data_IF_778727107248
#
_entry.id   IF_778727107248
#
_cell.length_a   1.000
_cell.length_b   1.000
_cell.length_c   1.000
_cell.angle_alpha   90.00
_cell.angle_beta   90.00
_cell.angle_gamma   90.00
#
_symmetry.space_group_name_H-M   'P 1'
#
loop_
_entity.id
_entity.type
_entity.pdbx_description
1 polymer ?
#
# COMPACT_ATOMS: atom_id res chain seq x y z
N UNK A 1 -115.94 -19.29 55.49
CA UNK A 1 -115.95 -18.44 56.37
C UNK A 1 -117.37 -18.00 56.51
N UNK A 2 -118.12 -17.73 57.38
CA UNK A 2 -119.58 -17.77 57.98
C UNK A 2 -120.71 -16.91 56.66
N UNK A 3 -121.52 -17.56 56.59
CA UNK A 3 -122.48 -16.74 55.74
C UNK A 3 -123.05 -15.48 56.85
N UNK A 4 -122.69 -14.35 56.92
CA UNK A 4 -123.40 -13.40 57.75
C UNK A 4 -124.80 -13.06 56.81
N UNK A 5 -125.97 -13.86 57.46
CA UNK A 5 -127.13 -13.44 56.95
C UNK A 5 -127.75 -12.64 56.14
N UNK A 6 -127.46 -12.63 55.24
CA UNK A 6 -127.63 -11.76 54.09
C UNK A 6 -129.41 -11.68 53.80
N UNK A 7 -129.45 -11.02 54.31
CA UNK A 7 -130.92 -10.00 53.85
C UNK A 7 -131.09 -9.75 52.57
N UNK A 8 -132.00 -10.37 51.99
CA UNK A 8 -132.22 -10.40 50.02
C UNK A 8 -133.13 -8.80 49.88
N UNK A 9 -132.80 -8.00 49.41
CA UNK A 9 -133.78 -6.85 48.81
C UNK A 9 -135.33 -7.79 49.26
N UNK A 10 -135.60 -8.75 48.86
CA UNK A 10 -137.26 -9.48 48.94
C UNK A 10 -137.39 -9.40 50.07
N UNK A 11 -135.92 -10.01 51.23
CA UNK A 11 -136.78 -10.20 52.64
C UNK A 11 -136.93 -8.72 53.18
N UNK A 12 -136.21 -7.59 52.67
CA UNK A 12 -135.96 -6.03 53.44
C UNK A 12 -138.10 -5.85 52.73
N UNK A 13 -138.23 -6.10 51.79
CA UNK A 13 -139.60 -5.69 50.99
C UNK A 13 -140.44 -6.06 51.94
N UNK A 14 -140.55 -7.68 52.48
CA UNK A 14 -141.42 -8.24 53.09
C UNK A 14 -141.34 -8.70 54.40
N UNK A 15 -140.66 -7.39 55.29
CA UNK A 15 -140.58 -7.54 56.74
C UNK A 15 -141.61 -6.85 58.05
N UNK A 16 -142.09 -8.02 58.74
CA UNK A 16 -143.16 -6.76 59.34
C UNK A 16 -142.39 -7.13 60.37
N UNK A 17 -142.87 -6.04 61.45
CA UNK A 17 -142.52 -5.38 62.68
C UNK A 17 -143.82 -5.68 63.79
N UNK A 18 -143.70 -6.00 64.60
CA UNK A 18 -145.07 -5.80 65.87
C UNK A 18 -145.19 -4.22 66.22
N UNK A 19 -146.49 -3.93 66.27
CA UNK A 19 -147.13 -2.90 66.61
C UNK A 19 -147.30 -2.03 67.98
N UNK A 20 -147.09 -1.47 68.50
CA UNK A 20 -146.49 -0.82 70.03
C UNK A 20 -147.90 0.50 69.94
N UNK A 21 -148.55 0.47 71.12
CA UNK A 21 -149.28 2.05 71.40
C UNK A 21 -148.63 3.47 70.74
N UNK A 22 -147.24 3.68 70.75
CA UNK A 22 -146.47 4.48 70.36
C UNK A 22 -145.47 4.27 69.28
N UNK A 23 -145.24 4.47 67.95
CA UNK A 23 -144.71 4.07 66.91
C UNK A 23 -145.38 4.71 65.56
N UNK A 24 -144.17 4.07 64.78
CA UNK A 24 -144.41 4.76 63.55
C UNK A 24 -145.02 4.09 62.40
N UNK A 25 -146.01 4.81 61.34
CA UNK A 25 -147.57 4.49 60.78
C UNK A 25 -146.98 3.41 59.76
N UNK A 26 -147.51 1.84 60.06
CA UNK A 26 -146.91 0.85 59.18
C UNK A 26 -147.51 0.64 57.92
N UNK A 27 -147.86 1.63 57.08
CA UNK A 27 -147.92 2.37 55.57
C UNK A 27 -146.84 3.16 55.18
N UNK A 28 -146.20 4.02 55.62
CA UNK A 28 -144.68 4.96 55.83
C UNK A 28 -143.91 3.57 55.74
N UNK A 29 -143.72 2.86 57.19
CA UNK A 29 -142.82 2.30 56.99
C UNK A 29 -142.63 1.16 55.81
N UNK A 30 -143.84 0.55 55.23
CA UNK A 30 -143.59 -0.04 54.35
C UNK A 30 -143.05 0.28 53.22
N UNK A 31 -143.48 1.67 52.89
CA UNK A 31 -143.08 2.30 51.39
C UNK A 31 -141.85 2.91 51.58
N UNK A 32 -141.04 2.49 53.12
CA UNK A 32 -139.98 3.43 52.93
C UNK A 32 -138.65 1.80 53.06
N UNK A 33 -139.67 0.94 53.60
CA UNK A 33 -138.78 -0.63 53.76
C UNK A 33 -138.46 -1.03 51.76
N UNK A 34 -139.73 -0.51 50.96
CA UNK A 34 -139.53 -1.30 49.53
C UNK A 34 -138.98 0.02 48.65
N UNK A 35 -139.14 1.19 48.99
CA UNK A 35 -137.94 1.82 48.62
C UNK A 35 -136.69 1.32 49.17
N UNK A 36 -136.03 0.94 49.97
CA UNK A 36 -134.96 0.49 50.41
C UNK A 36 -134.59 -0.68 49.86
N UNK A 37 -135.64 -1.71 50.09
CA UNK A 37 -135.17 -2.53 48.95
C UNK A 37 -134.81 -2.44 47.50
N UNK A 38 -135.49 -1.61 47.01
CA UNK A 38 -135.28 -1.13 45.48
C UNK A 38 -134.04 -0.83 45.23
N UNK A 39 -133.77 -0.01 46.01
CA UNK A 39 -132.21 0.65 46.57
C UNK A 39 -130.89 -0.30 46.70
N UNK A 40 -131.38 -1.26 47.37
CA UNK A 40 -130.87 -2.55 47.71
C UNK A 40 -130.37 -3.27 46.30
N UNK A 41 -131.91 -3.51 45.58
CA UNK A 41 -131.51 -4.13 44.53
C UNK A 41 -130.50 -3.83 43.75
N UNK A 42 -130.45 -2.19 43.35
CA UNK A 42 -129.73 -1.84 42.40
C UNK A 42 -128.69 -1.81 42.51
N UNK A 43 -127.88 -1.60 43.84
CA UNK A 43 -126.70 -1.33 44.37
C UNK A 43 -126.44 -3.11 43.95
N UNK A 44 -126.76 -4.68 44.23
CA UNK A 44 -126.36 -5.15 44.30
C UNK A 44 -126.27 -5.65 42.85
N UNK A 45 -126.90 -4.94 41.76
CA UNK A 45 -127.02 -5.49 40.25
C UNK A 45 -125.79 -4.61 39.67
N UNK A 46 -125.58 -3.27 40.40
CA UNK A 46 -124.50 -2.49 40.18
C UNK A 46 -123.17 -3.40 40.41
N UNK A 47 -123.08 -3.98 42.40
CA UNK A 47 -121.96 -4.86 42.57
C UNK A 47 -121.40 -6.08 41.45
N UNK A 48 -122.81 -6.73 41.00
CA UNK A 48 -122.41 -7.94 40.16
C UNK A 48 -122.00 -7.86 39.22
N UNK A 49 -122.28 -5.92 38.06
CA UNK A 49 -122.20 -5.98 36.96
C UNK A 49 -120.19 -5.46 37.04
N UNK A 50 -120.29 -4.41 37.96
CA UNK A 50 -118.67 -4.37 39.00
C UNK A 50 -117.76 -5.73 38.68
N UNK A 51 -118.09 -6.34 39.78
CA UNK A 51 -117.61 -7.51 39.93
C UNK A 51 -117.29 -8.58 38.56
N UNK A 52 -118.61 -8.76 37.75
CA UNK A 52 -117.95 -9.41 36.10
C UNK A 52 -116.86 -8.09 35.33
N UNK A 53 -116.79 -7.24 35.55
CA UNK A 53 -116.04 -6.06 34.85
C UNK A 53 -114.75 -6.41 35.36
N UNK A 54 -114.63 -6.21 36.32
CA UNK A 54 -113.59 -6.61 36.99
C UNK A 54 -112.94 -7.65 36.92
N UNK A 55 -113.70 -9.29 36.95
CA UNK A 55 -113.28 -10.54 36.35
C UNK A 55 -112.74 -9.90 34.90
N UNK A 56 -113.44 -9.62 34.16
CA UNK A 56 -113.46 -9.58 32.57
C UNK A 56 -111.61 -8.58 32.52
N UNK A 57 -111.37 -7.23 33.46
CA UNK A 57 -110.40 -6.88 33.10
C UNK A 57 -109.23 -7.66 34.31
N UNK A 58 -109.48 -8.27 35.23
CA UNK A 58 -108.44 -9.23 35.49
C UNK A 58 -107.83 -10.37 34.73
N UNK A 59 -109.19 -10.86 34.14
CA UNK A 59 -108.89 -11.74 32.73
C UNK A 59 -107.90 -11.42 31.60
N UNK A 60 -107.89 -10.20 31.05
CA UNK A 60 -107.48 -9.26 30.28
C UNK A 60 -106.16 -8.66 31.02
N UNK A 61 -105.91 -8.36 31.84
CA UNK A 61 -104.47 -8.29 32.44
C UNK A 61 -103.76 -9.39 33.29
N UNK A 62 -104.34 -10.52 33.14
CA UNK A 62 -103.66 -11.56 33.58
C UNK A 62 -102.41 -11.51 32.60
N UNK A 63 -100.89 -11.55 33.22
CA UNK A 63 -100.01 -12.04 32.05
C UNK A 63 -100.58 -13.19 31.34
N UNK A 64 -100.49 -13.10 30.41
CA UNK A 64 -100.30 -14.84 29.73
C UNK A 64 -99.21 -15.41 30.47
N UNK A 65 -99.56 -16.44 30.46
CA UNK A 65 -98.23 -17.75 31.18
C UNK A 65 -97.91 -18.02 30.02
N UNK A 66 -96.24 -17.44 29.63
CA UNK A 66 -96.08 -17.60 28.26
C UNK A 66 -95.73 -19.30 28.33
N UNK A 67 -95.84 -20.03 27.71
CA UNK A 67 -95.56 -21.51 28.02
C UNK A 67 -94.20 -21.77 28.01
N UNK A 68 -93.58 -22.72 28.90
CA UNK A 68 -92.32 -22.99 29.11
C UNK A 68 -91.74 -23.12 27.46
N UNK A 69 -92.32 -23.50 26.09
CA UNK A 69 -92.00 -23.56 24.83
C UNK A 69 -92.20 -22.10 24.29
N UNK A 70 -92.55 -21.05 24.37
CA UNK A 70 -92.74 -19.88 23.77
C UNK A 70 -91.22 -19.06 24.62
N UNK A 71 -90.85 -19.28 25.91
CA UNK A 71 -89.72 -18.97 26.48
C UNK A 71 -88.32 -19.62 25.77
N UNK A 72 -88.41 -20.88 26.03
CA UNK A 72 -87.42 -21.55 25.19
C UNK A 72 -87.34 -20.98 23.32
N UNK A 73 -88.60 -20.84 22.96
CA UNK A 73 -88.04 -20.29 21.69
C UNK A 73 -87.59 -18.92 21.77
N UNK A 74 -87.75 -17.74 22.62
CA UNK A 74 -87.24 -16.44 22.38
C UNK A 74 -85.89 -16.45 23.13
N UNK A 75 -85.45 -17.47 24.11
CA UNK A 75 -84.24 -17.79 24.49
C UNK A 75 -83.11 -17.93 23.10
N UNK A 76 -83.67 -19.22 22.13
CA UNK A 76 -83.15 -19.66 20.90
C UNK A 76 -83.25 -18.44 20.13
N UNK A 77 -84.21 -17.80 19.40
CA UNK A 77 -83.80 -16.47 18.96
C UNK A 77 -82.95 -15.52 19.45
N UNK A 78 -82.82 -15.20 20.33
CA UNK A 78 -82.05 -14.39 21.83
C UNK A 78 -80.64 -14.77 21.29
N UNK A 79 -80.36 -15.86 21.60
CA UNK A 79 -79.15 -16.43 21.43
C UNK A 79 -78.49 -16.60 19.93
N UNK A 80 -79.19 -16.73 18.95
CA UNK A 80 -78.75 -16.98 17.40
C UNK A 80 -78.52 -15.28 17.15
N UNK A 81 -79.48 -14.17 17.49
CA UNK A 81 -78.98 -13.25 17.23
C UNK A 81 -77.35 -12.50 17.98
N UNK A 82 -77.30 -13.04 19.30
CA UNK A 82 -76.11 -12.85 20.05
C UNK A 82 -74.85 -13.64 19.14
N UNK A 83 -75.44 -15.09 18.96
CA UNK A 83 -74.18 -15.70 17.64
C UNK A 83 -73.56 -15.19 16.48
N UNK A 84 -74.81 -14.68 15.77
CA UNK A 84 -74.84 -13.56 14.86
C UNK A 84 -73.96 -12.19 14.88
N UNK A 85 -74.17 -11.69 15.90
CA UNK A 85 -73.51 -10.61 16.48
C UNK A 85 -71.77 -10.65 16.75
N UNK A 86 -71.46 -11.82 17.40
CA UNK A 86 -70.56 -12.13 17.43
C UNK A 86 -69.63 -12.65 16.04
N UNK A 87 -70.47 -13.30 15.02
CA UNK A 87 -69.92 -13.60 14.01
C UNK A 87 -69.54 -12.28 13.32
N UNK A 88 -70.23 -11.57 13.24
CA UNK A 88 -70.23 -10.63 12.43
C UNK A 88 -69.14 -9.81 12.90
N UNK A 89 -68.96 -9.24 14.15
CA UNK A 89 -67.51 -8.90 14.61
C UNK A 89 -66.42 -9.52 14.87
N UNK A 90 -66.68 -10.80 14.46
CA UNK A 90 -65.13 -11.92 14.34
C UNK A 90 -64.76 -11.01 13.07
N UNK A 91 -65.90 -11.45 12.16
CA UNK A 91 -65.71 -11.32 10.22
C UNK A 91 -64.53 -9.84 10.19
N UNK A 92 -65.26 -8.88 10.79
CA UNK A 92 -64.75 -7.70 10.49
C UNK A 92 -63.29 -7.54 11.72
N UNK A 93 -63.61 -7.56 12.67
CA UNK A 93 -61.75 -8.17 13.40
C UNK A 93 -60.93 -8.83 12.20
N UNK A 94 -61.40 -9.99 11.34
CA UNK A 94 -60.41 -10.48 10.68
C UNK A 94 -60.29 -9.54 9.36
N UNK A 95 -61.19 -8.90 8.72
CA UNK A 95 -60.91 -8.45 8.31
C UNK A 95 -60.07 -6.91 7.74
N UNK A 96 -60.34 -6.33 9.15
CA UNK A 96 -59.49 -4.94 9.80
C UNK A 96 -58.05 -5.71 10.06
N UNK A 97 -57.62 -7.01 10.53
CA UNK A 97 -56.75 -7.26 10.57
C UNK A 97 -55.71 -7.78 9.16
N UNK A 98 -56.44 -8.24 8.42
CA UNK A 98 -56.11 -8.61 7.20
C UNK A 98 -55.58 -7.23 6.32
N UNK A 99 -56.61 -6.20 6.40
CA UNK A 99 -56.11 -5.03 5.68
C UNK A 99 -54.72 -4.47 6.26
N UNK A 100 -54.59 -4.62 7.81
CA UNK A 100 -53.58 -3.93 8.28
C UNK A 100 -52.38 -4.81 7.88
N UNK A 101 -52.33 -6.49 7.93
CA UNK A 101 -51.29 -7.15 7.90
C UNK A 101 -50.75 -6.54 6.46
N UNK A 102 -51.96 -6.56 5.38
CA UNK A 102 -51.68 -5.71 3.50
C UNK A 102 -50.88 -4.63 3.65
N UNK A 103 -51.16 -3.67 4.73
CA UNK A 103 -50.33 -2.60 4.93
C UNK A 103 -49.14 -2.22 5.07
N UNK A 104 -48.86 -3.66 6.11
CA UNK A 104 -47.62 -3.62 7.08
C UNK A 104 -46.61 -4.25 5.32
N UNK A 105 -47.29 -5.15 5.43
CA UNK A 105 -46.28 -5.66 3.91
C UNK A 105 -46.24 -4.91 3.20
N UNK A 106 -46.71 -3.78 2.51
CA UNK A 106 -46.66 -2.57 1.57
C UNK A 106 -45.85 -2.19 1.95
N UNK A 107 -45.80 -1.57 3.47
CA UNK A 107 -44.97 -0.75 3.75
C UNK A 107 -43.50 -1.39 3.79
N UNK A 108 -43.20 -2.24 4.30
CA UNK A 108 -41.98 -2.97 4.50
C UNK A 108 -41.63 -3.42 3.13
N UNK A 109 -42.44 -4.05 2.42
CA UNK A 109 -41.64 -3.39 0.68
C UNK A 109 -41.04 -2.38 0.21
N UNK A 110 -41.93 -1.66 0.75
CA UNK A 110 -41.48 -0.37 0.02
C UNK A 110 -40.03 0.46 0.61
N UNK A 111 -39.98 0.18 1.71
CA UNK A 111 -39.11 -0.03 2.66
C UNK A 111 -37.64 -1.00 2.05
N UNK A 112 -37.82 -2.05 1.98
CA UNK A 112 -36.55 -2.70 1.83
C UNK A 112 -36.34 -2.03 0.13
N UNK A 113 -36.76 -1.97 -0.82
CA UNK A 113 -37.30 -1.37 -1.59
C UNK A 113 -36.22 0.08 -1.80
N UNK A 114 -36.30 1.07 -1.00
CA UNK A 114 -35.65 1.47 -0.41
C UNK A 114 -34.42 1.73 -0.38
N UNK A 115 -34.36 1.27 0.74
CA UNK A 115 -32.79 0.75 1.41
C UNK A 115 -32.25 0.39 -0.13
N UNK A 116 -32.64 -0.76 -0.65
CA UNK A 116 -31.88 -1.73 -1.99
C UNK A 116 -31.51 -0.70 -2.53
N UNK A 117 -32.20 0.52 -3.16
CA UNK A 117 -31.97 1.72 -4.11
C UNK A 117 -30.76 2.63 -3.26
N UNK A 118 -31.12 2.79 -2.12
CA UNK A 118 -29.87 3.81 -1.32
C UNK A 118 -28.93 2.62 -1.34
N UNK A 119 -28.80 1.76 -1.13
CA UNK A 119 -26.82 0.81 -1.15
C UNK A 119 -26.35 0.28 -2.09
N UNK A 120 -27.33 0.72 -3.34
CA UNK A 120 -27.07 0.56 -4.76
C UNK A 120 -26.47 1.83 -5.49
N UNK A 121 -27.50 2.68 -4.98
CA UNK A 121 -26.51 4.37 -5.25
C UNK A 121 -25.34 4.59 -4.36
N UNK A 122 -25.04 3.98 -2.85
CA UNK A 122 -23.81 4.26 -2.16
C UNK A 122 -23.02 3.48 -2.74
N UNK A 123 -23.03 2.05 -3.11
CA UNK A 123 -22.10 0.96 -3.95
C UNK A 123 -21.57 2.33 -5.31
N UNK A 124 -22.86 2.52 -6.25
CA UNK A 124 -22.37 3.47 -6.78
C UNK A 124 -21.54 4.37 -7.21
N UNK A 125 -21.69 5.33 -6.00
CA UNK A 125 -20.75 6.07 -5.92
C UNK A 125 -19.13 6.43 -5.44
N UNK A 126 -19.26 5.14 -4.58
CA UNK A 126 -18.15 4.39 -4.05
C UNK A 126 -17.32 4.11 -5.14
N UNK A 127 -17.78 2.72 -6.18
CA UNK A 127 -16.95 2.57 -7.26
C UNK A 127 -17.06 3.08 -7.77
N UNK A 128 -17.08 4.45 -8.53
CA UNK A 128 -17.06 5.66 -9.14
C UNK A 128 -15.95 6.75 -8.66
N UNK A 129 -16.05 7.06 -7.02
CA UNK A 129 -14.87 7.49 -6.53
C UNK A 129 -13.41 6.53 -6.76
N UNK A 130 -13.76 5.28 -6.14
CA UNK A 130 -12.54 4.51 -6.07
C UNK A 130 -11.87 4.40 -7.75
N UNK A 131 -12.76 4.40 -8.83
CA UNK A 131 -12.34 4.17 -10.28
C UNK A 131 -11.64 5.58 -10.49
N UNK A 132 -12.20 7.08 -9.91
CA UNK A 132 -11.47 7.95 -10.39
C UNK A 132 -10.06 8.12 -9.90
N UNK A 133 -10.10 7.67 -8.19
CA UNK A 133 -8.90 7.73 -7.02
C UNK A 133 -7.79 6.58 -8.30
N UNK A 134 -8.33 5.53 -8.56
CA UNK A 134 -7.34 4.74 -8.96
C UNK A 134 -6.69 5.30 -10.74
N UNK A 135 -7.72 5.92 -11.34
CA UNK A 135 -7.19 6.63 -12.65
C UNK A 135 -6.23 7.90 -12.09
N UNK A 136 -6.36 8.76 -11.34
CA UNK A 136 -5.44 9.42 -10.98
C UNK A 136 -3.99 9.28 -10.03
N UNK A 137 -4.11 8.08 -9.17
CA UNK A 137 -2.65 7.47 -9.30
C UNK A 137 -1.97 6.90 -9.87
N UNK A 138 -2.85 5.96 -11.34
CA UNK A 138 -2.42 5.64 -12.79
C UNK A 138 -1.24 6.64 -13.12
N UNK A 139 -1.92 7.64 -13.51
CA UNK A 139 -1.44 8.73 -14.14
C UNK A 139 -0.37 9.27 -13.46
N UNK A 140 -0.40 9.68 -12.30
CA UNK A 140 0.88 9.78 -11.33
C UNK A 140 1.83 8.36 -11.52
N UNK A 141 1.97 7.95 -11.59
CA UNK A 141 2.49 6.51 -11.11
C UNK A 141 2.94 6.37 -12.83
N UNK A 142 2.06 6.88 -14.17
CA UNK A 142 2.74 6.90 -15.25
C UNK A 142 3.65 8.25 -15.63
N UNK A 143 3.10 9.51 -14.72
CA UNK A 143 3.88 10.50 -15.08
C UNK A 143 5.57 10.43 -14.33
N UNK A 144 5.83 9.63 -13.15
CA UNK A 144 6.64 9.46 -12.12
C UNK A 144 7.65 8.93 -12.93
N UNK A 145 7.16 7.79 -13.66
CA UNK A 145 8.22 6.30 -14.29
C UNK A 145 8.28 7.01 -15.79
N UNK A 146 7.39 8.06 -16.90
CA UNK A 146 8.11 8.79 -17.58
C UNK A 146 9.58 9.61 -16.93
N UNK A 147 9.21 10.20 -15.71
CA UNK A 147 10.50 11.30 -15.47
C UNK A 147 11.55 10.58 -15.16
N UNK A 148 11.53 9.14 -14.86
CA UNK A 148 12.49 8.60 -14.35
C UNK A 148 12.84 8.10 -15.56
N UNK A 149 12.29 7.42 -16.27
CA UNK A 149 13.34 6.99 -17.84
C UNK A 149 13.93 8.44 -19.04
N UNK A 150 13.12 9.76 -18.52
CA UNK A 150 13.76 10.54 -19.52
C UNK A 150 15.03 11.05 -18.31
N UNK A 151 14.78 11.33 -17.18
CA UNK A 151 16.57 11.06 -16.74
C UNK A 151 17.30 10.60 -16.49
N UNK A 152 16.97 8.97 -16.76
CA UNK A 152 18.27 7.91 -17.16
C UNK A 152 18.77 8.06 -18.51
N UNK A 153 17.69 8.32 -19.52
CA UNK A 153 18.32 8.40 -20.76
C UNK A 153 19.20 9.94 -20.96
N UNK A 154 19.04 11.01 -20.64
CA UNK A 154 19.56 12.46 -20.08
C UNK A 154 20.74 11.87 -19.52
N UNK A 155 21.02 11.36 -18.46
CA UNK A 155 22.16 10.68 -17.71
C UNK A 155 23.15 9.73 -18.88
N UNK A 156 22.72 9.16 -19.82
CA UNK A 156 22.84 8.31 -20.09
C UNK A 156 23.51 8.73 -21.10
N UNK A 157 22.58 10.21 -21.68
CA UNK A 157 23.44 11.24 -23.05
C UNK A 157 25.12 11.17 -22.62
N UNK A 158 24.37 12.13 -21.52
CA UNK A 158 25.64 12.95 -20.87
C UNK A 158 27.04 12.12 -20.90
N UNK A 159 26.76 10.63 -19.97
CA UNK A 159 27.67 9.94 -19.75
C UNK A 159 28.72 9.20 -21.38
N UNK A 160 27.74 9.08 -22.13
CA UNK A 160 28.33 9.07 -23.65
C UNK A 160 28.71 10.16 -24.32
N UNK A 161 28.66 11.02 -23.86
CA UNK A 161 29.14 12.26 -24.31
C UNK A 161 30.52 12.89 -23.82
N UNK A 162 30.99 12.32 -22.30
CA UNK A 162 31.82 12.49 -21.32
C UNK A 162 33.00 11.84 -21.97
N UNK A 163 32.47 10.55 -22.09
CA UNK A 163 33.38 9.34 -22.75
C UNK A 163 34.04 10.01 -23.65
N UNK A 164 33.23 10.28 -25.18
CA UNK A 164 33.96 10.39 -26.26
C UNK A 164 34.49 11.96 -25.96
N UNK A 165 34.57 12.44 -25.28
CA UNK A 165 35.22 13.28 -24.79
C UNK A 165 36.45 13.11 -24.01
N UNK A 166 36.44 12.08 -23.72
CA UNK A 166 37.90 11.45 -22.73
C UNK A 166 38.48 10.82 -23.84
N UNK A 167 37.63 9.73 -24.82
CA UNK A 167 38.42 9.22 -26.17
C UNK A 167 39.16 10.28 -26.81
N UNK A 168 38.60 11.43 -27.55
CA UNK A 168 39.09 12.33 -28.18
C UNK A 168 40.24 12.86 -27.88
N UNK A 169 40.48 13.65 -26.06
CA UNK A 169 41.38 13.46 -25.63
C UNK A 169 42.60 12.76 -25.70
N UNK A 170 42.26 11.17 -25.57
CA UNK A 170 43.27 10.50 -25.86
C UNK A 170 43.79 9.86 -27.46
N UNK A 171 43.14 10.06 -28.03
CA UNK A 171 43.03 9.52 -29.29
C UNK A 171 44.03 11.19 -29.94
N UNK A 172 43.71 12.38 -29.46
CA UNK A 172 44.77 13.95 -29.47
C UNK A 172 45.96 13.25 -29.14
N UNK A 173 45.87 13.06 -27.78
CA UNK A 173 47.44 12.71 -27.22
C UNK A 173 48.25 11.81 -27.86
N UNK A 174 47.40 10.75 -27.98
CA UNK A 174 48.17 9.58 -29.03
C UNK A 174 49.10 9.83 -30.18
N UNK A 175 47.86 10.54 -31.04
CA UNK A 175 48.44 11.03 -32.12
C UNK A 175 49.65 11.99 -31.87
N UNK A 176 49.58 13.01 -31.13
CA UNK A 176 50.85 13.94 -30.43
C UNK A 176 51.62 12.72 -30.14
N UNK A 177 51.99 12.16 -29.62
CA UNK A 177 52.85 11.07 -28.74
C UNK A 177 53.63 10.45 -30.40
N UNK A 178 52.78 9.49 -30.84
CA UNK A 178 53.37 9.24 -31.84
C UNK A 178 53.63 10.48 -33.31
N UNK A 179 53.45 11.02 -33.21
CA UNK A 179 53.91 12.17 -33.75
C UNK A 179 55.56 12.25 -33.61
N UNK A 180 55.67 13.00 -32.31
CA UNK A 180 56.84 13.06 -31.30
C UNK A 180 57.81 11.90 -31.67
N UNK A 181 57.73 10.73 -31.32
CA UNK A 181 58.07 9.82 -31.56
C UNK A 181 58.48 9.33 -33.20
N UNK A 182 57.90 9.64 -33.87
CA UNK A 182 57.96 9.59 -34.94
C UNK A 182 59.18 10.59 -35.76
N UNK A 183 59.14 11.42 -35.44
CA UNK A 183 60.19 12.83 -35.33
C UNK A 183 61.54 12.73 -34.92
N UNK A 184 61.48 11.62 -33.35
CA UNK A 184 62.27 10.87 -33.27
C UNK A 184 62.69 10.21 -33.81
N UNK A 185 62.59 9.31 -34.13
CA UNK A 185 63.19 8.02 -34.91
C UNK A 185 64.02 8.45 -36.72
N UNK A 186 63.33 9.85 -37.24
CA UNK A 186 63.50 9.92 -38.53
C UNK A 186 65.45 11.26 -37.75
N UNK A 187 65.00 11.79 -36.79
CA UNK A 187 66.13 12.42 -36.17
C UNK A 187 67.66 10.88 -36.49
N UNK A 188 67.26 10.01 -35.41
CA UNK A 188 68.12 8.83 -35.49
C UNK A 188 68.26 8.40 -36.45
N UNK A 189 67.44 8.30 -37.73
CA UNK A 189 67.99 8.07 -38.89
C UNK A 189 69.24 8.74 -39.67
N UNK A 190 68.59 10.28 -39.68
CA UNK A 190 69.05 11.06 -40.26
C UNK A 190 70.82 11.37 -39.73
N UNK A 191 70.93 11.46 -38.11
CA UNK A 191 71.66 11.07 -37.70
C UNK A 191 72.34 9.85 -37.34
N UNK A 192 72.20 8.46 -37.94
CA UNK A 192 72.89 7.08 -38.26
C UNK A 192 73.45 7.44 -39.87
N UNK A 193 72.30 8.08 -40.72
CA UNK A 193 73.13 8.26 -42.17
C UNK A 193 74.36 9.11 -42.13
N UNK A 194 74.39 10.17 -41.06
CA UNK A 194 75.44 11.07 -40.69
C UNK A 194 76.70 10.60 -40.29
N UNK A 195 76.69 9.70 -39.63
CA UNK A 195 77.52 8.74 -38.59
C UNK A 195 78.04 7.92 -39.55
N UNK A 196 77.55 7.29 -40.64
CA UNK A 196 77.93 6.06 -41.25
C UNK A 196 78.81 7.22 -42.54
N UNK A 197 77.96 8.37 -43.06
CA UNK A 197 79.27 9.04 -44.28
C UNK A 197 80.34 9.53 -43.12
N UNK A 198 80.24 9.90 -42.09
CA UNK A 198 81.69 10.54 -41.54
C UNK A 198 82.39 10.00 -40.94
N UNK A 199 81.85 8.51 -40.86
CA UNK A 199 82.88 6.84 -40.39
C UNK A 199 83.79 6.78 -42.44
N UNK A 200 82.93 6.84 -42.99
CA UNK A 200 83.71 6.40 -44.19
C UNK A 200 84.02 7.93 -44.98
N UNK A 201 83.88 8.90 -44.80
CA UNK A 201 85.26 9.87 -44.82
C UNK A 201 86.62 9.50 -43.90
N UNK A 202 86.15 9.33 -42.29
CA UNK A 202 87.54 9.44 -42.06
C UNK A 202 88.57 7.81 -42.41
N UNK A 203 87.57 6.84 -42.43
CA UNK A 203 88.32 5.82 -43.14
C UNK A 203 89.22 6.06 -44.28
N UNK A 204 88.23 6.69 -45.52
CA UNK A 204 89.00 6.96 -47.27
C UNK A 204 90.13 7.91 -46.79
N UNK A 205 90.08 9.26 -45.78
CA UNK A 205 91.48 9.84 -45.19
C UNK A 205 92.49 8.98 -44.57
N UNK A 206 92.04 7.60 -43.68
CA UNK A 206 92.76 6.78 -43.38
C UNK A 206 93.76 5.83 -44.48
N UNK A 207 92.64 5.80 -45.52
CA UNK A 207 93.52 4.98 -46.44
C UNK A 207 94.50 5.55 -46.94
N UNK A 208 94.25 7.11 -47.38
CA UNK A 208 94.90 7.96 -48.08
C UNK A 208 96.37 8.38 -47.13
N UNK A 209 96.40 8.57 -45.69
CA UNK A 209 97.24 8.78 -44.98
C UNK A 209 98.29 7.38 -45.15
N UNK A 210 97.48 6.34 -45.09
CA UNK A 210 98.26 5.33 -45.25
C UNK A 210 98.95 5.00 -46.73
N UNK A 211 98.61 5.33 -47.73
CA UNK A 211 98.92 5.58 -48.80
C UNK A 211 99.94 6.71 -49.16
N UNK A 212 99.82 7.94 -48.34
CA UNK A 212 100.81 8.51 -48.20
C UNK A 212 102.31 7.52 -47.67
N UNK A 213 102.26 7.87 -46.73
CA UNK A 213 103.29 6.78 -45.73
C UNK A 213 104.17 5.79 -46.68
N UNK A 214 103.24 5.06 -47.55
CA UNK A 214 104.02 4.15 -48.33
C UNK A 214 104.66 4.58 -48.64
N UNK A 215 103.85 6.34 -50.29
CA UNK A 215 104.72 6.65 -50.86
C UNK A 215 105.94 7.45 -50.38
N UNK A 216 106.04 8.14 -48.93
CA UNK A 216 106.67 8.63 -48.00
C UNK A 216 108.01 7.46 -47.70
N UNK A 217 107.51 6.05 -47.39
CA UNK A 217 108.53 5.31 -47.25
C UNK A 217 109.59 5.03 -48.31
N UNK A 218 108.96 5.01 -49.82
CA UNK A 218 109.31 4.59 -50.89
C UNK A 218 110.46 6.02 -51.43
N UNK A 219 110.02 6.68 -51.24
CA UNK A 219 110.81 8.68 -51.32
C UNK A 219 112.31 8.40 -50.83
N UNK A 220 111.73 8.69 -48.90
CA UNK A 220 112.73 8.41 -48.11
C UNK A 220 113.72 6.98 -48.42
N UNK A 221 113.09 6.46 -48.86
CA UNK A 221 114.33 5.00 -49.00
C UNK A 221 115.08 4.99 -50.40
N UNK A 222 114.69 5.93 -51.18
CA UNK A 222 115.15 6.39 -52.52
C UNK A 222 116.29 7.68 -52.07
N UNK A 223 115.95 8.45 -51.06
CA UNK A 223 116.70 9.38 -50.88
C UNK A 223 117.67 9.05 -49.87
N UNK A 224 117.61 8.18 -48.82
CA UNK A 224 118.11 7.53 -47.88
C UNK A 224 119.29 6.54 -49.11
N UNK A 225 119.02 6.15 -49.88
CA UNK A 225 120.01 5.71 -51.21
C UNK A 225 120.64 5.95 -51.83
N UNK A 226 119.84 7.60 -52.09
CA UNK A 226 121.13 8.52 -52.92
C UNK A 226 121.59 9.35 -51.47
N UNK A 227 121.36 9.43 -50.63
CA UNK A 227 122.03 9.78 -49.76
C UNK A 227 123.50 8.81 -49.10
N UNK A 228 123.23 7.68 -48.73
CA UNK A 228 124.03 6.63 -48.72
C UNK A 228 125.44 6.23 -50.40
N UNK A 229 124.40 6.66 -50.98
CA UNK A 229 125.44 6.75 -52.36
C UNK A 229 126.65 8.17 -52.16
N UNK A 230 126.54 8.95 -51.47
CA UNK A 230 126.77 10.34 -51.05
C UNK A 230 127.85 9.94 -50.43
N UNK A 231 127.49 9.54 -49.52
CA UNK A 231 128.13 9.45 -47.92
C UNK A 231 129.34 8.18 -48.48
N UNK A 232 128.96 6.93 -49.23
CA UNK A 232 130.07 5.88 -49.84
C UNK A 232 130.83 6.86 -50.97
N UNK A 233 130.60 8.00 -51.84
CA UNK A 233 131.62 8.84 -52.54
C UNK A 233 132.30 9.84 -51.89
N UNK A 234 131.61 10.33 -50.95
CA UNK A 234 132.46 11.02 -50.12
C UNK A 234 133.72 10.35 -49.46
N UNK A 235 134.71 11.26 -49.36
CA UNK A 235 135.92 10.97 -49.09
C UNK A 235 136.37 10.05 -47.51
N UNK A 236 136.46 8.90 -47.15
CA UNK A 236 136.36 8.17 -46.16
C UNK A 236 137.46 8.97 -44.64
N UNK A 237 136.08 10.24 -43.77
CA UNK A 237 136.87 10.97 -43.08
C UNK A 237 137.85 10.72 -42.12
N UNK A 238 139.07 10.52 -42.20
CA UNK A 238 140.37 10.27 -41.35
C UNK A 238 139.24 10.23 -39.78
N UNK A 239 140.43 9.36 -38.59
CA UNK A 239 139.55 8.91 -37.48
C UNK A 239 139.40 10.48 -36.98
N UNK A 240 140.84 10.97 -37.06
CA UNK A 240 141.06 12.62 -36.21
C UNK A 240 139.88 13.72 -37.08
N UNK A 241 139.38 13.70 -38.32
CA UNK A 241 138.38 14.83 -38.94
C UNK A 241 136.83 14.46 -38.29
N UNK A 242 136.62 12.97 -37.88
CA UNK A 242 135.89 12.70 -37.21
C UNK A 242 135.52 12.96 -35.87
N UNK A 243 136.69 12.99 -34.86
CA UNK A 243 136.39 12.94 -33.76
C UNK A 243 136.43 14.53 -33.38
N UNK A 244 136.99 15.77 -34.96
CA UNK A 244 136.46 17.38 -34.31
C UNK A 244 134.55 17.57 -34.78
N UNK A 245 134.26 17.11 -35.40
CA UNK A 245 132.95 17.08 -36.06
C UNK A 245 132.18 16.36 -34.83
N UNK A 246 132.50 15.44 -33.87
CA UNK A 246 131.94 14.78 -32.93
C UNK A 246 131.86 15.84 -31.99
N UNK A 247 133.53 16.72 -31.98
CA UNK A 247 133.77 17.76 -30.81
C UNK A 247 132.60 18.96 -30.68
N UNK A 248 132.86 18.93 -31.97
CA UNK A 248 131.51 20.58 -32.65
C UNK A 248 130.15 19.96 -32.40
N UNK A 249 129.51 18.67 -32.46
CA UNK A 249 128.31 18.29 -31.87
C UNK A 249 127.92 18.54 -30.79
N UNK A 250 129.08 17.89 -29.79
CA UNK A 250 129.16 17.99 -28.06
C UNK A 250 129.03 19.42 -27.91
N UNK A 251 128.96 20.22 -28.27
CA UNK A 251 128.57 21.51 -27.21
C UNK A 251 127.26 21.43 -26.54
N UNK A 252 126.84 21.27 -25.10
CA UNK A 252 126.01 21.76 -24.28
C UNK A 252 125.05 22.43 -25.08
N UNK A 253 123.19 22.10 -25.23
CA UNK A 253 122.16 22.66 -25.72
C UNK A 253 122.14 23.58 -24.89
N UNK A 254 121.65 24.85 -25.69
CA UNK A 254 120.75 26.16 -24.56
C UNK A 254 119.61 25.58 -24.73
N UNK A 255 119.10 25.72 -22.94
CA UNK A 255 117.70 25.85 -23.13
C UNK A 255 116.89 27.00 -23.16
N UNK A 256 115.95 27.39 -23.90
CA UNK A 256 115.25 28.04 -24.57
C UNK A 256 113.64 27.79 -24.34
N UNK A 257 113.89 28.26 -23.17
CA UNK A 257 112.45 28.82 -22.39
C UNK A 257 111.22 28.47 -23.31
N UNK A 258 110.42 27.85 -22.52
CA UNK A 258 108.89 28.46 -22.27
C UNK A 258 108.88 29.59 -22.12
N UNK A 259 108.17 30.86 -23.20
CA UNK A 259 107.63 31.79 -22.44
C UNK A 259 106.34 32.00 -23.31
N UNK A 260 105.30 32.51 -22.47
CA UNK A 260 103.72 33.44 -22.77
C UNK A 260 102.99 32.48 -23.81
N UNK A 261 102.47 31.60 -22.62
CA UNK A 261 100.31 31.95 -22.88
C UNK A 261 100.00 33.25 -23.19
N UNK A 262 99.86 34.24 -23.83
CA UNK A 262 99.33 35.07 -23.53
C UNK A 262 98.31 35.71 -24.97
N UNK A 263 96.88 35.48 -24.64
CA UNK A 263 95.69 36.06 -25.21
C UNK A 263 96.36 37.40 -26.24
N UNK A 264 95.39 37.01 -27.36
CA UNK A 264 95.75 38.65 -27.77
C UNK A 264 93.94 38.50 -28.18
N UNK A 265 93.01 38.98 -28.10
CA UNK A 265 91.52 39.47 -27.69
C UNK A 265 91.31 40.32 -29.03
N UNK A 266 90.26 39.74 -29.65
CA UNK A 266 89.31 40.90 -30.07
C UNK A 266 89.29 41.80 -31.38
N UNK A 267 88.68 41.30 -32.27
CA UNK A 267 87.88 42.40 -33.33
C UNK A 267 86.59 41.68 -33.12
N UNK A 268 85.64 42.35 -32.05
CA UNK A 268 84.17 42.63 -32.55
C UNK A 268 83.50 43.09 -33.28
N UNK A 269 82.89 42.52 -34.42
CA UNK A 269 81.47 42.88 -34.61
C UNK A 269 80.06 41.96 -34.06
N UNK A 270 79.40 42.92 -33.63
CA UNK A 270 77.77 42.78 -33.31
C UNK A 270 77.28 41.39 -34.02
N UNK A 271 76.66 40.78 -33.34
CA UNK A 271 75.15 39.96 -33.87
C UNK A 271 74.61 38.94 -32.28
N UNK A 272 73.19 39.04 -32.00
CA UNK A 272 72.65 39.29 -30.88
C UNK A 272 72.87 37.74 -30.36
N UNK A 273 72.75 37.39 -29.01
CA UNK A 273 72.07 36.23 -28.44
C UNK A 273 70.61 35.55 -28.74
N UNK A 274 71.02 34.65 -29.37
CA UNK A 274 69.90 33.09 -29.24
C UNK A 274 69.59 33.13 -27.83
N UNK A 275 68.46 33.20 -27.60
CA UNK A 275 67.95 33.02 -26.23
C UNK A 275 68.23 31.25 -26.04
N UNK A 276 68.78 31.36 -24.93
CA UNK A 276 68.76 29.96 -24.04
C UNK A 276 67.83 29.27 -23.73
N UNK A 277 66.72 28.43 -24.49
CA UNK A 277 66.10 27.87 -23.63
C UNK A 277 66.85 26.94 -22.77
N UNK A 278 65.79 26.71 -21.29
CA UNK A 278 66.60 26.01 -20.45
C UNK A 278 66.65 24.55 -21.02
N UNK A 279 67.98 23.86 -19.81
CA UNK A 279 68.34 22.86 -20.19
C UNK A 279 66.40 21.62 -20.38
N UNK A 280 66.56 20.57 -20.62
CA UNK A 280 65.54 20.00 -20.02
C UNK A 280 66.35 19.02 -19.40
N UNK A 281 65.61 19.35 -17.77
CA UNK A 281 66.30 18.68 -16.40
C UNK A 281 65.98 17.09 -16.55
N UNK A 282 67.46 16.60 -16.67
CA UNK A 282 67.56 14.84 -16.25
C UNK A 282 67.87 15.00 -14.49
N UNK A 283 67.58 15.56 -14.08
CA UNK A 283 67.85 15.37 -12.47
C UNK A 283 66.86 15.06 -12.27
N UNK A 284 66.13 13.62 -12.15
CA UNK A 284 65.72 13.13 -11.11
C UNK A 284 65.60 13.83 -9.65
N UNK A 285 64.15 13.90 -9.20
CA UNK A 285 64.18 15.12 -8.24
C UNK A 285 64.61 14.10 -6.40
N UNK A 286 65.33 13.73 -6.20
CA UNK A 286 65.50 13.10 -4.60
C UNK A 286 64.68 13.03 -3.93
N UNK A 287 63.34 13.55 -3.85
CA UNK A 287 62.04 13.37 -3.12
C UNK A 287 61.05 13.25 -3.74
N UNK A 288 60.65 12.00 -4.22
CA UNK A 288 59.58 11.13 -3.92
C UNK A 288 59.91 9.81 -3.88
N UNK A 289 59.78 9.43 -2.73
CA UNK A 289 59.80 7.83 -2.04
C UNK A 289 57.95 7.41 -2.61
N UNK A 290 57.91 7.20 -3.90
CA UNK A 290 56.65 6.61 -4.33
C UNK A 290 56.80 5.08 -3.97
N UNK A 291 55.71 4.80 -2.60
CA UNK A 291 55.88 3.84 -2.13
C UNK A 291 54.98 2.69 -3.29
N UNK A 292 55.93 1.96 -3.72
CA UNK A 292 55.58 1.14 -5.11
C UNK A 292 54.34 -0.32 -4.31
N UNK A 293 53.23 0.42 -4.19
CA UNK A 293 52.10 -0.07 -3.84
C UNK A 293 51.75 -0.88 -5.08
N UNK A 294 51.94 -2.00 -5.39
CA UNK A 294 51.48 -2.79 -6.61
C UNK A 294 50.47 -3.57 -5.60
N UNK A 295 49.49 -2.50 -6.08
CA UNK A 295 47.72 -2.92 -6.02
C UNK A 295 47.80 -4.51 -6.54
N UNK A 296 47.85 -5.72 -6.30
CA UNK A 296 47.47 -6.81 -7.67
C UNK A 296 46.23 -6.60 -8.04
N UNK A 297 46.59 -7.20 -9.48
CA UNK A 297 45.72 -6.92 -10.17
C UNK A 297 44.37 -7.91 -9.71
N UNK A 298 43.45 -7.18 -10.33
CA UNK A 298 42.25 -8.62 -9.77
C UNK A 298 42.52 -9.97 -10.86
N UNK A 299 42.64 -11.18 -10.08
CA UNK A 299 42.49 -12.12 -10.77
C UNK A 299 41.17 -12.08 -11.57
N UNK A 300 41.01 -11.63 -12.84
CA UNK A 300 39.61 -12.25 -13.52
C UNK A 300 39.91 -13.61 -13.66
N UNK A 301 38.77 -14.29 -12.84
CA UNK A 301 38.07 -15.69 -13.17
C UNK A 301 37.69 -15.50 -14.22
N UNK A 302 37.94 -16.76 -15.24
CA UNK A 302 37.37 -17.06 -16.54
C UNK A 302 35.98 -16.78 -16.10
N UNK A 303 35.07 -16.34 -16.90
CA UNK A 303 33.57 -16.52 -16.77
C UNK A 303 33.48 -17.65 -17.42
N UNK A 304 32.43 -18.57 -17.38
CA UNK A 304 32.07 -19.31 -18.51
C UNK A 304 31.89 -19.21 -19.65
N UNK A 305 32.45 -19.58 -20.62
CA UNK A 305 32.16 -19.63 -22.18
C UNK A 305 30.59 -19.68 -22.35
N UNK A 306 30.26 -19.08 -22.82
CA UNK A 306 28.64 -19.08 -23.54
C UNK A 306 29.22 -18.90 -25.38
N UNK A 307 29.13 -20.45 -25.35
CA UNK A 307 28.96 -21.00 -26.73
C UNK A 307 28.52 -19.74 -27.85
N UNK A 308 28.57 -19.33 -28.53
CA UNK A 308 27.74 -18.05 -30.08
C UNK A 308 27.20 -19.27 -30.94
N UNK A 309 26.32 -19.56 -30.27
CA UNK A 309 25.34 -20.48 -31.86
C UNK A 309 25.22 -19.31 -33.22
N UNK A 310 26.34 -19.33 -34.09
CA UNK A 310 25.59 -18.34 -35.59
C UNK A 310 24.92 -18.55 -35.68
N UNK A 311 23.84 -17.86 -36.07
CA UNK A 311 22.61 -17.53 -36.72
C UNK A 311 22.72 -16.89 -37.59
N UNK A 312 23.22 -17.36 -38.72
CA UNK A 312 23.91 -16.66 -40.22
C UNK A 312 22.04 -16.59 -40.42
N UNK A 313 21.58 -15.76 -40.97
CA UNK A 313 20.64 -15.31 -41.73
C UNK A 313 20.55 -13.65 -42.28
N UNK A 314 20.11 -13.43 -43.56
CA UNK A 314 20.42 -12.18 -44.29
C UNK A 314 19.13 -11.22 -44.14
N UNK A 315 19.67 -9.75 -44.35
CA UNK A 315 18.40 -8.66 -44.15
C UNK A 315 18.05 -8.97 -45.05
N UNK A 316 16.09 -9.04 -44.74
CA UNK A 316 15.26 -8.51 -45.68
C UNK A 316 14.54 -7.22 -44.97
N UNK A 317 14.66 -6.29 -46.04
CA UNK A 317 13.80 -4.84 -46.36
C UNK A 317 12.48 -5.24 -45.91
N UNK A 318 11.86 -5.00 -44.79
CA UNK A 318 10.48 -5.04 -44.98
C UNK A 318 9.59 -4.05 -44.79
N UNK A 319 9.04 -3.78 -46.27
CA UNK A 319 8.50 -2.50 -46.79
C UNK A 319 7.02 -2.49 -45.69
N UNK A 320 7.25 -1.07 -45.03
CA UNK A 320 6.10 -0.51 -44.51
C UNK A 320 4.72 -0.49 -45.24
N UNK A 321 3.75 -0.93 -45.27
CA UNK A 321 2.07 -0.32 -45.37
C UNK A 321 1.15 -1.44 -44.70
N UNK A 322 -0.32 -0.14 -44.05
CA UNK A 322 -0.44 -0.21 -43.17
C UNK A 322 -1.75 -1.21 -42.56
N UNK A 323 -1.88 -1.11 -41.49
CA UNK A 323 -2.98 -1.43 -40.82
C UNK A 323 -4.41 -1.74 -41.51
N UNK A 324 -5.33 -2.82 -41.28
CA UNK A 324 -6.68 -2.95 -41.45
C UNK A 324 -7.70 -3.03 -40.51
N UNK A 325 -8.86 -2.25 -40.40
CA UNK A 325 -9.77 -2.14 -39.27
C UNK A 325 -10.36 -4.10 -38.96
N UNK A 326 -11.11 -3.79 -37.78
CA UNK A 326 -11.75 -5.67 -37.85
C UNK A 326 -13.45 -5.39 -38.17
N UNK A 327 -13.51 -6.72 -38.27
CA UNK A 327 -15.48 -7.27 -38.17
C UNK A 327 -15.34 -8.81 -38.79
N UNK A 328 -16.29 -9.57 -38.57
CA UNK A 328 -17.49 -9.18 -37.38
C UNK A 328 -17.66 -10.74 -37.23
N UNK A 329 -18.09 -11.02 -36.19
CA UNK A 329 -19.64 -11.90 -36.27
C UNK A 329 -19.58 -13.07 -36.50
N UNK A 330 -19.53 -14.51 -35.36
CA UNK A 330 -20.14 -15.63 -36.07
C UNK A 330 -20.41 -16.20 -35.51
N UNK A 331 -21.74 -16.14 -34.81
CA UNK A 331 -22.90 -17.47 -34.82
C UNK A 331 -22.57 -18.73 -34.07
N UNK A 332 -22.99 -18.86 -33.02
CA UNK A 332 -23.84 -20.03 -32.30
C UNK A 332 -23.69 -21.30 -33.29
N UNK A 333 -23.20 -22.34 -32.49
CA UNK A 333 -23.42 -24.25 -32.23
C UNK A 333 -23.32 -24.52 -30.99
N UNK A 334 -24.78 -25.53 -30.33
CA UNK A 334 -24.73 -26.15 -29.24
C UNK A 334 -23.97 -27.58 -29.21
N UNK A 335 -23.59 -27.71 -28.66
CA UNK A 335 -23.77 -29.32 -28.55
C UNK A 335 -23.52 -30.55 -29.25
N UNK A 336 -22.65 -31.54 -28.61
CA UNK A 336 -22.81 -32.81 -27.53
C UNK A 336 -21.48 -33.57 -27.47
N UNK A 337 -21.26 -33.91 -25.78
CA UNK A 337 -20.47 -35.24 -25.51
C UNK A 337 -18.85 -35.01 -26.13
N UNK A 338 -18.45 -35.25 -24.63
CA UNK A 338 -17.52 -36.56 -24.68
C UNK A 338 -17.38 -36.69 -23.14
N UNK A 339 -16.67 -38.11 -22.61
CA UNK A 339 -16.73 -38.96 -21.44
C UNK A 339 -15.92 -38.45 -20.32
N UNK A 340 -16.49 -38.28 -19.08
CA UNK A 340 -15.87 -38.02 -17.40
C UNK A 340 -14.59 -38.79 -17.53
N UNK A 341 -13.72 -38.05 -17.07
CA UNK A 341 -13.00 -38.97 -16.49
C UNK A 341 -12.42 -38.28 -14.81
N UNK A 342 -12.67 -38.68 -13.72
CA UNK A 342 -12.62 -38.36 -12.59
C UNK A 342 -10.95 -38.24 -12.22
N UNK A 343 -10.76 -36.99 -11.76
CA UNK A 343 -9.16 -36.94 -10.49
C UNK A 343 -9.82 -36.74 -9.52
N UNK A 344 -8.84 -37.69 -8.13
CA UNK A 344 -9.13 -37.30 -7.36
C UNK A 344 -9.47 -36.14 -6.43
N UNK A 345 -10.28 -35.63 -5.35
CA UNK A 345 -9.98 -34.65 -4.57
C UNK A 345 -8.24 -34.75 -3.67
N UNK A 346 -7.44 -34.02 -3.96
CA UNK A 346 -6.20 -33.80 -3.08
C UNK A 346 -6.55 -32.73 -2.01
N UNK A 347 -6.09 -32.56 -0.96
CA UNK A 347 -6.35 -31.73 0.19
C UNK A 347 -6.43 -30.30 0.10
N UNK A 348 -7.15 -29.12 0.23
CA UNK A 348 -6.85 -27.74 0.28
C UNK A 348 -5.89 -27.34 1.21
N UNK A 349 -4.91 -26.36 0.53
CA UNK A 349 -3.75 -25.87 1.08
C UNK A 349 -4.52 -24.50 1.66
N UNK A 350 -4.37 -24.16 2.93
CA UNK A 350 -4.35 -22.69 3.74
C UNK A 350 -3.77 -21.86 3.35
N UNK A 351 -4.05 -20.82 1.91
CA UNK A 351 -3.98 -19.20 1.79
C UNK A 351 -3.65 -18.54 3.13
N UNK A 352 -2.49 -18.26 4.01
CA UNK A 352 -2.41 -17.50 4.72
C UNK A 352 -1.92 -16.49 4.04
N UNK A 353 -3.24 -15.01 4.04
CA UNK A 353 -2.80 -14.21 3.65
C UNK A 353 -2.55 -12.78 5.04
N UNK A 354 -1.66 -12.99 5.89
CA UNK A 354 -1.44 -11.53 6.89
C UNK A 354 -1.53 -10.39 5.84
N UNK A 355 -2.21 -9.41 6.76
CA UNK A 355 -2.65 -8.24 6.58
C UNK A 355 -1.12 -7.27 7.13
N UNK A 356 -0.27 -6.74 6.25
CA UNK A 356 0.49 -5.87 7.25
C UNK A 356 -0.28 -4.32 6.95
N UNK A 357 -0.01 -3.62 8.03
CA UNK A 357 -0.82 -2.33 8.46
C UNK A 357 0.56 -1.79 9.28
N UNK A 358 1.18 -1.34 8.62
CA UNK A 358 2.83 -0.39 9.35
C UNK A 358 1.84 1.37 9.40
N UNK A 359 1.42 1.54 10.62
CA UNK A 359 1.20 2.99 10.92
C UNK A 359 1.54 3.39 12.03
N UNK A 360 3.15 3.97 12.37
CA UNK A 360 3.49 4.94 13.40
C UNK A 360 3.57 6.28 13.02
N UNK A 361 2.61 6.76 14.16
CA UNK A 361 2.74 8.24 14.12
C UNK A 361 2.50 8.61 15.44
N UNK A 362 3.02 9.25 16.44
CA UNK A 362 2.52 10.11 17.74
C UNK A 362 2.52 10.75 17.91
N UNK A 363 0.98 11.48 18.41
CA UNK A 363 0.30 12.02 18.86
C UNK A 363 0.30 12.24 20.57
N UNK A 364 1.18 13.65 20.62
CA UNK A 364 1.93 14.41 21.63
C UNK A 364 0.24 15.16 22.43
N UNK A 365 -0.23 14.78 23.20
CA UNK A 365 -1.68 16.21 23.67
C UNK A 365 -1.25 17.71 24.06
N UNK A 366 -1.52 18.30 23.79
CA UNK A 366 -1.04 19.71 24.17
C UNK A 366 -2.36 20.40 24.59
N UNK A 367 -2.94 20.49 25.11
CA UNK A 367 -4.51 20.92 25.28
C UNK A 367 -4.26 22.03 26.45
N UNK A 368 -4.34 23.22 25.57
CA UNK A 368 -4.92 24.81 26.59
C UNK A 368 -6.72 24.61 26.57
N UNK A 369 -6.50 25.31 27.64
CA UNK A 369 -7.80 25.16 28.56
C UNK A 369 -8.48 26.87 27.88
N UNK A 370 -9.80 26.89 27.76
CA UNK A 370 -10.96 27.65 28.12
C UNK A 370 -12.02 27.32 28.80
N UNK A 371 -13.33 28.35 29.24
CA UNK A 371 -13.56 28.00 30.89
C UNK A 371 -15.30 27.25 30.38
N UNK A 372 -15.50 26.68 31.44
CA UNK A 372 -16.62 26.48 32.49
C UNK A 372 -17.97 26.71 31.86
N UNK A 373 -19.35 26.28 31.47
CA UNK A 373 -20.97 27.00 31.40
C UNK A 373 -21.48 25.81 32.04
N UNK A 374 -22.03 25.97 33.39
CA UNK A 374 -22.48 24.99 34.14
C UNK A 374 -23.77 25.03 33.43
N UNK A 375 -24.76 23.99 32.88
CA UNK A 375 -25.83 23.61 32.89
C UNK A 375 -27.15 23.62 34.32
N UNK A 376 -27.98 24.21 34.32
CA UNK A 376 -29.54 24.27 35.30
C UNK A 376 -29.54 22.98 35.90
N UNK A 377 -30.20 22.80 37.11
CA UNK A 377 -30.56 21.71 37.54
C UNK A 377 -32.04 20.97 37.71
N UNK A 378 -31.82 19.73 37.36
CA UNK A 378 -33.80 19.14 36.87
C UNK A 378 -33.28 18.04 38.26
N UNK A 379 -34.81 17.79 38.48
CA UNK A 379 -35.51 17.69 40.65
C UNK A 379 -35.37 16.37 40.86
N UNK A 380 -35.26 16.38 41.97
CA UNK A 380 -35.20 15.15 43.19
C UNK A 380 -36.38 14.26 42.90
N UNK A 381 -35.97 12.55 42.58
CA UNK A 381 -36.88 11.48 42.80
C UNK A 381 -37.10 11.55 43.96
N UNK A 382 -39.01 10.88 44.18
CA UNK A 382 -39.24 10.45 45.59
C UNK A 382 -38.70 9.20 45.45
N UNK A 383 -39.18 8.46 46.78
CA UNK A 383 -38.51 6.98 46.71
C UNK A 383 -39.38 5.34 46.81
N UNK A 384 -38.54 5.24 46.26
CA UNK A 384 -39.07 3.75 46.23
C UNK A 384 -39.11 2.65 47.25
N UNK A 385 -40.02 1.48 47.15
CA UNK A 385 -40.26 0.64 48.50
C UNK A 385 -39.49 -0.17 48.53
N UNK A 386 -39.36 -0.50 50.27
CA UNK A 386 -38.36 -1.43 50.71
C UNK A 386 -38.30 -2.92 50.58
N UNK A 387 -36.79 -4.27 50.25
CA UNK A 387 -37.37 -5.23 50.05
C UNK A 387 -37.45 -6.33 51.39
N UNK A 388 -38.26 -7.39 51.13
CA UNK A 388 -38.92 -8.71 52.00
C UNK A 388 -37.33 -8.95 52.56
N UNK A 389 -37.31 -9.39 54.02
CA UNK A 389 -36.19 -10.21 54.77
C UNK A 389 -36.22 -11.98 54.48
N UNK A 390 -35.13 -12.38 54.10
CA UNK A 390 -35.21 -13.37 55.08
C UNK A 390 -33.81 -13.84 55.28
N UNK A 391 -33.67 -14.91 56.37
CA UNK A 391 -32.65 -14.81 57.60
C UNK A 391 -31.30 -15.64 57.26
N UNK A 392 -30.53 -15.16 57.74
CA UNK A 392 -28.86 -15.04 57.69
C UNK A 392 -28.89 -16.66 58.05
N UNK A 393 -27.26 -16.93 57.17
CA UNK A 393 -26.58 -17.93 57.67
C UNK A 393 -25.20 -17.45 57.38
N UNK A 394 -24.30 -17.28 59.03
CA UNK A 394 -22.83 -16.87 58.82
C UNK A 394 -22.03 -16.61 57.94
N UNK A 395 -21.47 -15.72 58.32
CA UNK A 395 -19.73 -15.33 57.84
C UNK A 395 -18.38 -16.47 58.33
N UNK A 396 -17.56 -16.24 57.94
CA UNK A 396 -16.32 -16.35 58.44
C UNK A 396 -15.62 -15.09 56.97
N UNK A 397 -15.00 -14.13 57.71
CA UNK A 397 -13.98 -13.30 57.14
C UNK A 397 -12.08 -13.50 57.59
N UNK A 398 -11.19 -13.15 56.75
CA UNK A 398 -10.92 -12.96 55.44
C UNK A 398 -9.49 -13.93 55.13
N UNK A 399 -9.32 -14.29 53.93
CA UNK A 399 -8.08 -14.40 53.89
C UNK A 399 -7.99 -14.01 52.16
N UNK A 400 -6.16 -13.36 51.74
CA UNK A 400 -6.32 -13.01 50.80
C UNK A 400 -5.08 -13.74 49.90
N UNK A 401 -6.04 -14.14 48.36
CA UNK A 401 -4.98 -14.24 47.39
C UNK A 401 -4.15 -15.70 47.26
N UNK A 402 -4.41 -16.34 46.15
CA UNK A 402 -3.88 -17.01 45.15
C UNK A 402 -4.80 -17.70 43.37
N UNK A 403 -4.64 -16.63 42.86
CA UNK A 403 -4.42 -16.54 41.42
C UNK A 403 -3.99 -16.06 40.55
N UNK A 404 -2.72 -15.16 41.26
CA UNK A 404 -1.97 -14.83 40.42
C UNK A 404 -0.37 -15.27 39.85
N UNK A 405 -0.08 -16.51 40.83
CA UNK A 405 1.32 -17.18 40.95
C UNK A 405 1.06 -18.05 39.16
N UNK A 406 0.53 -18.39 38.74
CA UNK A 406 0.26 -19.11 37.25
C UNK A 406 0.35 -18.51 36.22
N UNK A 407 -0.34 -17.36 35.94
CA UNK A 407 -0.35 -16.57 34.71
C UNK A 407 1.09 -15.46 34.90
N UNK A 408 1.66 -15.43 36.35
CA UNK A 408 3.12 -14.67 35.83
C UNK A 408 4.32 -15.73 35.76
N UNK A 409 4.06 -16.87 36.06
CA UNK A 409 5.03 -18.20 35.64
C UNK A 409 5.16 -18.14 34.02
N UNK A 410 3.94 -18.52 33.29
CA UNK A 410 3.27 -18.82 32.43
C UNK A 410 4.16 -17.61 31.34
N UNK A 411 3.91 -16.02 31.87
CA UNK A 411 4.50 -15.16 30.90
C UNK A 411 6.02 -14.93 31.50
N UNK A 412 6.82 -15.46 32.44
CA UNK A 412 8.46 -15.79 32.52
C UNK A 412 8.54 -16.98 31.91
N UNK A 413 7.73 -18.48 31.35
CA UNK A 413 8.19 -18.95 30.83
C UNK A 413 8.76 -18.66 29.15
N UNK A 414 7.51 -17.74 28.66
CA UNK A 414 6.79 -17.24 27.55
C UNK A 414 8.78 -16.17 26.99
N UNK A 415 8.98 -15.72 28.27
CA UNK A 415 10.18 -14.79 27.93
C UNK A 415 11.09 -15.48 28.04
N UNK A 416 11.58 -16.20 28.75
CA UNK A 416 12.21 -17.42 28.72
C UNK A 416 12.59 -17.59 27.18
N UNK A 417 11.41 -18.68 26.57
CA UNK A 417 11.51 -19.23 25.66
C UNK A 417 11.79 -18.21 24.27
N UNK A 418 11.07 -17.12 24.11
CA UNK A 418 11.85 -15.58 23.35
C UNK A 418 13.29 -15.34 23.20
N UNK A 419 13.34 -15.31 24.73
CA UNK A 419 15.05 -15.11 24.53
C UNK A 419 15.90 -15.94 24.20
N UNK A 420 15.49 -17.37 24.50
CA UNK A 420 16.24 -18.24 24.13
C UNK A 420 16.32 -18.70 22.61
N UNK A 421 15.04 -18.45 21.96
CA UNK A 421 14.91 -18.33 20.46
C UNK A 421 15.23 -16.74 19.69
N UNK A 422 15.76 -15.99 20.06
CA UNK A 422 16.46 -14.37 20.14
C UNK A 422 18.02 -15.02 19.87
N UNK A 423 18.80 -15.76 20.98
CA UNK A 423 19.61 -15.99 21.41
C UNK A 423 20.00 -16.71 19.96
N UNK A 424 19.44 -17.86 19.76
CA UNK A 424 19.86 -18.64 19.03
C UNK A 424 19.93 -17.93 17.37
N UNK A 425 18.73 -16.84 16.98
CA UNK A 425 18.61 -16.17 15.82
C UNK A 425 20.22 -15.52 15.70
N UNK A 426 20.41 -14.97 16.86
CA UNK A 426 21.52 -14.00 16.57
C UNK A 426 23.20 -14.85 17.02
N UNK A 427 23.14 -16.29 17.39
CA UNK A 427 24.19 -17.13 17.26
C UNK A 427 24.35 -17.62 15.55
N UNK A 428 23.31 -17.76 14.84
CA UNK A 428 23.07 -17.79 13.08
C UNK A 428 23.02 -16.85 12.90
N UNK A 429 23.05 -15.67 12.70
CA UNK A 429 23.50 -14.72 11.97
C UNK A 429 25.18 -14.29 12.87
N UNK A 430 25.23 -14.50 13.82
CA UNK A 430 27.04 -14.18 13.79
C UNK A 430 28.05 -15.33 13.44
N UNK A 431 27.70 -16.39 12.89
CA UNK A 431 28.11 -17.59 12.54
C UNK A 431 28.25 -17.02 10.71
N UNK A 432 27.50 -16.49 10.44
CA UNK A 432 27.23 -16.23 9.30
C UNK A 432 27.68 -15.03 8.73
N UNK A 433 28.36 -14.03 9.94
CA UNK A 433 29.40 -13.04 9.41
C UNK A 433 30.67 -13.19 9.57
N UNK A 434 31.05 -14.67 10.18
CA UNK A 434 32.73 -14.90 10.61
C UNK A 434 33.23 -16.04 9.23
N UNK A 435 32.62 -16.36 8.61
CA UNK A 435 32.43 -17.45 7.21
C UNK A 435 33.30 -16.43 5.90
N UNK A 436 33.07 -15.24 6.01
CA UNK A 436 33.29 -14.49 4.70
C UNK A 436 34.43 -12.97 5.04
N UNK A 437 35.75 -13.39 5.86
CA UNK A 437 36.97 -12.96 5.87
C UNK A 437 38.10 -14.29 6.33
#
# INVERSE_FOLDING_TARGET
MSDPTHLNPDDLANKTFPTSFRGFEPGEVRAFLSRMAAEWAIAQEREQSLREQLAEAVARAAPSVMSEADLTAALGQETAKVLKAAQEASNEIRAKAEEHVARILREANAEVTQRREEAENLVGQRTQEAESAAATLLDEARRQARAIVDQAQEQGRQMVAEAQGVRERYLRDLARRHHLAHQRLEFLRASRERLVATYASARAAAEAAEHELEMAEVTAAAAGELASQRAAAGPEMSLEQMEVEIALAREPEPETERDSRQESGILGILSPEPDRDPEPDWALPAEVALELVIEPEPVIEPEPVIETVAISQPILELVIEPEPEPEPDFGVVEADSYVAVDPEPGPAGELDLEPALDLEAPLDLAIESEPVVDPPPDPSPAPEPAPVELPDAQEPEPEQGSTKPQIDELFARLRAGREESVAHAQAVLGEGAAADT
#
